data_IF_372620408210
#
_entry.id   IF_372620408210
#
_cell.length_a   1.000
_cell.length_b   1.000
_cell.length_c   1.000
_cell.angle_alpha   90.00
_cell.angle_beta   90.00
_cell.angle_gamma   90.00
#
_symmetry.space_group_name_H-M   'P 1'
#
loop_
_entity.id
_entity.type
_entity.pdbx_description
1 polymer ?
#
# COMPACT_ATOMS: atom_id res chain seq x y z
N UNK A 1 -21.54 48.65 -54.51
CA UNK A 1 -20.72 49.31 -55.30
C UNK A 1 -19.64 50.12 -54.54
N UNK A 2 -18.19 49.73 -54.88
CA UNK A 2 -16.64 50.25 -54.50
C UNK A 2 -16.73 50.33 -52.54
N UNK A 3 -15.85 49.81 -51.93
CA UNK A 3 -14.41 49.96 -51.72
C UNK A 3 -14.07 51.20 -51.42
N UNK A 4 -13.13 51.11 -50.37
CA UNK A 4 -11.69 51.61 -49.98
C UNK A 4 -10.78 51.48 -48.92
N UNK A 5 -9.86 51.51 -48.53
CA UNK A 5 -8.47 51.00 -47.87
C UNK A 5 -8.01 51.65 -47.13
N UNK A 6 -7.03 51.53 -45.86
CA UNK A 6 -5.81 52.13 -45.39
C UNK A 6 -5.57 52.99 -44.49
N UNK A 7 -4.79 53.09 -43.00
CA UNK A 7 -3.83 52.55 -42.99
C UNK A 7 -3.00 52.87 -41.89
N UNK A 8 -2.37 52.44 -40.92
CA UNK A 8 -1.42 52.33 -39.60
C UNK A 8 -1.19 53.78 -38.77
N UNK A 9 -0.59 53.69 -37.84
CA UNK A 9 0.27 54.24 -37.05
C UNK A 9 0.67 53.94 -35.62
N UNK A 10 1.68 53.48 -35.03
CA UNK A 10 2.24 52.62 -34.13
C UNK A 10 3.25 54.47 -33.15
N UNK A 11 3.96 54.60 -32.40
CA UNK A 11 4.62 55.20 -31.78
C UNK A 11 4.12 55.74 -30.24
N UNK A 12 4.79 56.43 -29.15
CA UNK A 12 6.10 55.76 -28.70
C UNK A 12 6.30 55.46 -27.29
N UNK A 13 7.58 55.02 -26.87
CA UNK A 13 8.12 54.71 -25.40
C UNK A 13 8.52 56.51 -24.68
N UNK A 14 8.64 55.97 -23.45
CA UNK A 14 9.80 56.38 -22.88
C UNK A 14 10.24 55.86 -21.47
N UNK A 15 11.77 55.50 -21.92
CA UNK A 15 12.60 54.66 -20.44
C UNK A 15 12.49 55.06 -18.84
N UNK A 16 12.89 54.48 -18.05
CA UNK A 16 13.23 55.22 -16.78
C UNK A 16 13.61 53.23 -16.29
N UNK A 17 15.13 53.86 -15.43
CA UNK A 17 15.78 52.57 -14.91
C UNK A 17 15.65 52.71 -12.73
N UNK A 18 15.48 51.22 -12.25
CA UNK A 18 16.40 51.32 -11.13
C UNK A 18 16.42 49.83 -10.66
N UNK A 19 17.97 49.20 -10.54
CA UNK A 19 17.83 48.24 -10.00
C UNK A 19 18.77 48.37 -8.91
N UNK A 20 18.39 48.19 -7.38
CA UNK A 20 19.82 47.33 -6.59
C UNK A 20 19.28 46.20 -6.55
N UNK A 21 20.52 45.51 -5.48
CA UNK A 21 20.51 43.69 -5.83
C UNK A 21 20.30 42.94 -4.34
N UNK A 22 19.93 41.73 -4.87
CA UNK A 22 19.70 40.56 -3.93
C UNK A 22 20.26 39.38 -3.85
N UNK A 23 21.39 38.67 -3.51
CA UNK A 23 21.93 37.92 -3.53
C UNK A 23 20.85 36.53 -3.47
N UNK A 24 20.56 36.38 -3.96
CA UNK A 24 19.92 34.75 -3.66
C UNK A 24 20.56 33.58 -4.21
N UNK A 25 20.87 32.68 -3.40
CA UNK A 25 21.96 31.16 -3.65
C UNK A 25 22.18 30.69 -4.76
N UNK A 26 22.24 30.59 -5.83
CA UNK A 26 22.48 29.73 -7.04
C UNK A 26 21.59 29.33 -6.64
N UNK A 27 20.70 29.30 -8.30
CA UNK A 27 19.28 28.43 -8.67
C UNK A 27 20.62 26.88 -9.48
N UNK A 28 20.92 26.36 -8.42
CA UNK A 28 21.12 24.86 -9.31
C UNK A 28 20.20 24.60 -9.87
N UNK A 29 20.55 24.98 -11.63
CA UNK A 29 19.85 24.32 -12.84
C UNK A 29 19.94 23.18 -12.75
N UNK A 30 19.30 22.44 -12.21
CA UNK A 30 19.42 20.74 -12.43
C UNK A 30 18.59 21.09 -14.00
N UNK A 31 19.15 21.13 -15.06
CA UNK A 31 18.67 20.47 -16.54
C UNK A 31 18.19 19.09 -16.20
N UNK A 32 17.07 18.80 -17.08
CA UNK A 32 16.79 17.74 -16.45
C UNK A 32 16.93 17.01 -17.90
N UNK A 33 18.15 16.25 -17.35
CA UNK A 33 18.75 15.04 -18.20
C UNK A 33 17.52 14.08 -18.57
N UNK A 34 16.98 13.97 -20.09
CA UNK A 34 15.94 13.19 -19.88
C UNK A 34 16.39 11.79 -19.39
N UNK A 35 15.35 11.79 -18.56
CA UNK A 35 15.52 10.49 -17.72
C UNK A 35 15.20 8.89 -18.82
N UNK A 36 15.97 9.03 -19.12
CA UNK A 36 16.36 6.88 -19.83
C UNK A 36 14.77 6.35 -18.67
N UNK A 37 14.05 5.22 -19.62
CA UNK A 37 12.96 4.93 -19.22
C UNK A 37 13.96 3.87 -17.36
N UNK A 38 13.54 4.97 -16.59
CA UNK A 38 14.43 3.77 -15.89
C UNK A 38 13.51 2.55 -14.92
N UNK A 39 14.32 1.40 -14.90
CA UNK A 39 14.02 -0.02 -14.81
C UNK A 39 12.95 0.30 -13.36
N UNK A 40 12.01 -0.39 -12.89
CA UNK A 40 12.06 -0.06 -11.47
C UNK A 40 13.02 -0.30 -10.16
N UNK A 41 12.26 0.82 -9.03
CA UNK A 41 13.26 0.75 -8.05
C UNK A 41 13.04 -0.69 -7.76
N UNK A 42 14.03 -1.22 -6.96
CA UNK A 42 14.21 -2.19 -6.19
C UNK A 42 12.83 -2.59 -5.25
N UNK A 43 12.88 -1.41 -4.40
CA UNK A 43 11.41 -1.42 -3.14
C UNK A 43 9.97 -1.78 -4.28
N UNK A 44 10.24 -1.12 -5.34
CA UNK A 44 8.91 -1.52 -6.52
C UNK A 44 8.80 -3.15 -6.44
N UNK A 45 10.09 -4.20 -7.04
CA UNK A 45 10.37 -4.96 -7.38
C UNK A 45 9.80 -6.12 -6.00
N UNK A 46 10.58 -5.58 -5.02
CA UNK A 46 10.45 -6.47 -3.47
C UNK A 46 8.68 -6.17 -2.95
N UNK A 47 8.10 -5.00 -3.28
CA UNK A 47 6.67 -5.44 -2.92
C UNK A 47 6.15 -6.20 -3.13
N UNK A 48 6.48 -6.41 -5.15
CA UNK A 48 5.74 -7.16 -6.22
C UNK A 48 5.94 -9.09 -5.05
N UNK A 49 7.28 -8.98 -5.40
CA UNK A 49 7.74 -10.56 -4.48
C UNK A 49 6.70 -10.87 -2.97
N UNK A 50 6.64 -10.03 -2.05
CA UNK A 50 6.25 -9.91 -1.21
C UNK A 50 4.60 -10.41 -1.37
N UNK A 51 4.20 -9.67 -2.13
CA UNK A 51 2.69 -9.95 -2.86
C UNK A 51 2.17 -10.80 -3.19
N UNK A 52 3.59 -11.59 -4.12
CA UNK A 52 3.90 -13.23 -4.96
C UNK A 52 3.53 -14.00 -3.53
N UNK A 53 4.14 -13.56 -3.05
CA UNK A 53 4.16 -15.15 -1.70
C UNK A 53 3.21 -15.46 -0.54
N UNK A 54 2.39 -13.62 -0.51
CA UNK A 54 0.92 -13.92 0.30
C UNK A 54 0.08 -14.00 -0.39
N UNK A 55 -0.42 -13.91 -1.68
CA UNK A 55 -0.82 -14.83 -2.60
C UNK A 55 -0.81 -16.16 -2.71
N UNK A 56 0.31 -16.72 -3.04
CA UNK A 56 0.77 -18.13 -3.53
C UNK A 56 -0.04 -18.91 -1.98
N UNK A 57 0.23 -18.41 -0.66
CA UNK A 57 0.07 -18.79 0.61
C UNK A 57 -1.83 -19.02 1.06
N UNK A 58 -2.64 -17.99 0.27
CA UNK A 58 -3.85 -18.36 0.28
C UNK A 58 -4.47 -19.58 0.30
N UNK A 59 -4.34 -20.48 -0.56
CA UNK A 59 -5.09 -21.34 -1.45
C UNK A 59 -4.51 -22.61 0.10
N UNK A 60 -3.43 -22.45 0.84
CA UNK A 60 -3.55 -23.49 1.86
C UNK A 60 -3.75 -22.95 3.57
N UNK A 61 -3.87 -21.74 3.55
CA UNK A 61 -4.18 -21.05 4.84
C UNK A 61 -5.50 -22.04 5.26
N UNK A 62 -5.20 -22.09 6.42
CA UNK A 62 -6.44 -23.02 7.09
C UNK A 62 -6.46 -22.01 8.76
N UNK A 63 -5.16 -21.84 9.18
CA UNK A 63 -4.89 -20.89 10.76
C UNK A 63 -5.03 -19.39 10.86
N UNK A 64 -5.67 -19.56 11.88
CA UNK A 64 -5.55 -17.75 12.17
C UNK A 64 -3.75 -17.45 11.79
N UNK A 65 -2.87 -18.40 12.57
CA UNK A 65 -1.05 -18.18 12.35
C UNK A 65 -1.07 -17.95 10.86
N UNK A 66 -1.79 -19.02 9.94
CA UNK A 66 -1.44 -18.83 8.36
C UNK A 66 -1.37 -17.66 8.01
N UNK A 67 -3.10 -16.89 8.44
CA UNK A 67 -3.31 -15.72 7.71
C UNK A 67 -2.80 -14.83 8.27
N UNK A 68 -2.41 -14.84 9.41
CA UNK A 68 -1.57 -13.53 10.48
C UNK A 68 -0.17 -13.34 9.55
N UNK A 69 0.14 -14.59 8.95
CA UNK A 69 1.71 -14.54 8.31
C UNK A 69 1.26 -14.11 7.00
N UNK A 70 0.19 -14.41 6.21
CA UNK A 70 -0.29 -13.80 4.80
C UNK A 70 -0.34 -12.28 5.18
N UNK A 71 -1.09 -11.61 6.02
CA UNK A 71 -1.14 -10.27 6.65
C UNK A 71 0.07 -9.40 7.07
N UNK A 72 1.06 -9.72 7.38
CA UNK A 72 2.14 -9.59 7.71
C UNK A 72 3.12 -9.41 6.09
N UNK A 73 2.93 -10.53 5.06
CA UNK A 73 3.84 -10.42 3.59
C UNK A 73 2.89 -9.13 3.12
N UNK A 74 1.88 -9.05 2.96
CA UNK A 74 0.71 -7.63 2.66
C UNK A 74 1.84 -6.70 2.98
N UNK A 75 1.67 -6.28 4.51
CA UNK A 75 1.77 -5.26 5.09
C UNK A 75 3.21 -5.34 4.54
N UNK A 76 4.30 -5.72 4.34
CA UNK A 76 5.74 -5.35 4.12
C UNK A 76 5.31 -5.51 2.48
N UNK A 77 4.62 -5.75 1.67
CA UNK A 77 4.72 -5.65 0.48
C UNK A 77 4.00 -3.31 0.53
N UNK A 78 3.09 -2.89 1.05
CA UNK A 78 2.68 -1.65 1.23
C UNK A 78 4.01 -0.85 1.56
N UNK A 79 4.64 -1.05 2.97
CA UNK A 79 5.62 -0.91 3.19
C UNK A 79 6.59 -0.33 2.48
N UNK A 80 7.26 -1.29 1.66
CA UNK A 80 7.72 -1.13 0.42
C UNK A 80 8.05 -0.67 -0.54
N UNK A 81 6.28 0.13 -1.21
CA UNK A 81 6.17 0.45 -2.10
C UNK A 81 5.66 1.73 -1.54
N UNK A 82 5.50 2.11 0.16
CA UNK A 82 5.48 3.68 0.71
C UNK A 82 6.89 4.36 0.89
N UNK A 83 8.12 3.33 0.73
CA UNK A 83 9.20 3.31 0.54
C UNK A 83 9.88 4.38 -0.89
N UNK A 84 8.67 4.17 -1.99
CA UNK A 84 9.33 4.80 -3.14
C UNK A 84 8.97 6.51 -3.46
N UNK A 85 9.98 7.71 -3.11
CA UNK A 85 9.77 8.70 -3.09
C UNK A 85 8.67 9.35 -4.23
N UNK A 86 8.32 10.43 -3.63
CA UNK A 86 7.07 10.33 -4.45
C UNK A 86 7.47 11.24 -6.03
N UNK A 87 8.55 11.89 -5.65
CA UNK A 87 8.71 12.63 -7.36
C UNK A 87 9.66 11.40 -7.91
N UNK A 88 9.39 10.01 -8.13
CA UNK A 88 10.11 9.14 -8.86
C UNK A 88 8.70 8.89 -9.74
N UNK A 89 9.51 8.67 -11.20
CA UNK A 89 8.14 7.80 -12.06
C UNK A 89 7.02 7.09 -11.85
N UNK A 90 7.88 6.06 -10.47
CA UNK A 90 7.29 4.90 -10.18
C UNK A 90 5.65 5.29 -9.28
N UNK A 91 5.90 6.92 -8.51
CA UNK A 91 5.12 7.11 -7.72
C UNK A 91 3.89 6.81 -7.65
N UNK A 92 3.31 7.11 -8.92
CA UNK A 92 1.98 6.51 -9.29
C UNK A 92 1.19 5.30 -9.23
N UNK A 93 2.42 4.52 -9.87
CA UNK A 93 1.66 2.86 -10.13
C UNK A 93 2.17 2.29 -8.58
N UNK A 94 3.10 2.64 -7.58
CA UNK A 94 3.20 2.70 -5.88
C UNK A 94 1.86 2.67 -5.06
N UNK A 95 1.75 3.88 -5.26
CA UNK A 95 0.29 4.37 -4.29
C UNK A 95 -0.82 3.31 -4.98
N UNK A 96 -0.84 3.19 -6.71
CA UNK A 96 -2.35 2.46 -6.96
C UNK A 96 -1.85 0.79 -6.23
N UNK A 97 -0.87 0.28 -6.44
CA UNK A 97 -0.63 -0.69 -6.07
C UNK A 97 -1.07 -0.87 -4.07
N UNK A 98 -0.49 -0.04 -3.86
CA UNK A 98 -0.91 -0.05 -2.27
C UNK A 98 -2.03 0.11 -1.66
N UNK A 99 -2.77 0.69 -2.10
CA UNK A 99 -4.68 1.00 -2.50
C UNK A 99 -5.07 -0.48 -2.65
N UNK A 100 -4.52 -1.03 -3.74
CA UNK A 100 -4.98 -2.78 -3.81
C UNK A 100 -4.39 -3.96 -3.27
N UNK A 101 -3.19 -3.91 -1.97
CA UNK A 101 -2.76 -4.47 -1.31
C UNK A 101 -2.87 -4.01 0.27
N UNK A 102 -3.77 -2.72 0.55
CA UNK A 102 -4.49 -2.38 1.96
C UNK A 102 -5.63 -3.68 1.68
N UNK A 103 -6.30 -3.37 0.48
CA UNK A 103 -7.16 -4.09 1.05
C UNK A 103 -7.26 -5.69 1.16
N UNK A 104 -6.30 -6.11 0.43
CA UNK A 104 -5.24 -7.45 0.65
C UNK A 104 -5.43 -7.80 2.16
N UNK A 105 -4.44 -7.20 2.76
CA UNK A 105 -3.99 -6.86 4.27
C UNK A 105 -5.43 -6.96 5.30
N UNK A 106 -6.04 -5.41 4.92
CA UNK A 106 -7.45 -5.44 5.35
C UNK A 106 -8.46 -7.06 5.58
N UNK A 107 -8.46 -7.74 3.80
CA UNK A 107 -9.04 -9.33 4.22
C UNK A 107 -8.27 -10.00 5.04
N UNK A 108 -6.96 -9.88 5.29
CA UNK A 108 -5.63 -11.29 5.58
C UNK A 108 -6.66 -10.94 7.19
N UNK A 109 -6.76 -9.91 7.87
CA UNK A 109 -6.63 -9.50 9.00
C UNK A 109 -8.22 -10.13 9.37
N UNK A 110 -9.16 -10.02 8.65
CA UNK A 110 -10.37 -10.59 9.04
C UNK A 110 -10.31 -11.99 9.22
N UNK A 111 -9.80 -12.35 8.18
CA UNK A 111 -9.85 -13.99 8.18
C UNK A 111 -9.45 -14.42 9.55
N UNK A 112 -7.78 -13.84 9.75
CA UNK A 112 -7.75 -14.06 11.21
C UNK A 112 -8.35 -14.18 12.67
N UNK A 113 -9.21 -12.77 12.58
CA UNK A 113 -10.22 -12.94 13.90
C UNK A 113 -10.93 -13.87 13.55
N UNK A 114 -11.83 -14.61 12.39
CA UNK A 114 -12.78 -15.34 12.49
C UNK A 114 -12.11 -16.59 12.41
N UNK A 115 -11.03 -17.13 11.91
CA UNK A 115 -10.11 -17.89 12.33
C UNK A 115 -10.08 -18.53 14.29
N UNK A 116 -9.26 -17.04 13.82
CA UNK A 116 -9.34 -17.73 16.18
C UNK A 116 -10.51 -17.62 16.76
N UNK A 117 -11.36 -17.21 16.22
CA UNK A 117 -12.47 -17.32 16.97
C UNK A 117 -13.10 -19.08 16.99
N UNK A 118 -13.26 -19.28 16.17
CA UNK A 118 -13.79 -20.79 15.67
C UNK A 118 -12.55 -22.11 15.68
N UNK A 119 -11.46 -21.37 15.69
CA UNK A 119 -10.06 -22.39 17.09
C UNK A 119 -10.78 -22.22 18.31
N UNK A 120 -10.93 -21.26 19.18
CA UNK A 120 -11.17 -21.12 20.55
C UNK A 120 -12.68 -21.74 20.55
N UNK A 121 -13.55 -21.45 19.52
CA UNK A 121 -14.82 -22.33 20.06
C UNK A 121 -14.65 -24.15 19.92
N UNK A 122 -13.69 -24.58 19.11
CA UNK A 122 -13.82 -25.96 18.86
C UNK A 122 -12.79 -26.33 19.96
N UNK A 123 -12.11 -25.67 20.53
CA UNK A 123 -11.27 -25.63 22.05
C UNK A 123 -11.92 -25.52 23.55
N UNK A 124 -12.77 -25.07 23.00
CA UNK A 124 -13.99 -24.95 24.39
C UNK A 124 -14.49 -26.38 24.36
N UNK A 125 -15.34 -26.53 23.26
CA UNK A 125 -16.44 -27.81 22.86
C UNK A 125 -15.54 -28.93 23.48
N UNK A 126 -14.01 -28.83 23.23
CA UNK A 126 -13.39 -30.32 23.40
C UNK A 126 -13.42 -30.73 25.29
N UNK A 127 -12.89 -29.24 25.53
CA UNK A 127 -12.93 -29.16 27.22
C UNK A 127 -14.35 -29.54 28.09
N UNK A 128 -15.64 -28.92 27.05
CA UNK A 128 -16.58 -29.17 28.06
C UNK A 128 -16.95 -30.79 27.32
N UNK A 129 -17.20 -31.14 26.41
CA UNK A 129 -16.90 -33.11 26.27
C UNK A 129 -16.11 -33.50 27.32
N UNK A 130 -15.09 -33.38 27.18
CA UNK A 130 -14.33 -33.97 28.05
C UNK A 130 -14.43 -34.08 30.02
N UNK A 131 -14.93 -32.49 30.29
CA UNK A 131 -15.30 -32.49 31.54
C UNK A 131 -17.14 -33.40 31.82
N UNK A 132 -17.84 -33.20 30.85
CA UNK A 132 -19.09 -34.26 30.61
C UNK A 132 -19.12 -35.46 31.14
N UNK A 133 -17.59 -36.17 30.15
CA UNK A 133 -17.19 -37.74 30.00
C UNK A 133 -16.99 -38.28 31.22
N UNK A 134 -16.01 -37.74 32.17
CA UNK A 134 -15.61 -37.37 33.44
C UNK A 134 -16.47 -37.34 34.71
N UNK A 135 -17.85 -36.40 34.74
CA UNK A 135 -18.75 -36.31 35.51
C UNK A 135 -19.87 -37.77 35.49
N UNK A 136 -20.10 -38.00 34.35
CA UNK A 136 -20.94 -39.05 33.66
C UNK A 136 -20.07 -40.60 34.69
N UNK A 137 -18.68 -40.36 34.42
CA UNK A 137 -17.81 -41.82 34.84
C UNK A 137 -17.58 -41.86 36.59
N UNK A 138 -17.39 -40.41 36.65
CA UNK A 138 -17.78 -40.10 38.10
C UNK A 138 -19.15 -41.08 38.99
N UNK A 139 -20.27 -40.66 38.55
CA UNK A 139 -21.59 -40.56 38.92
C UNK A 139 -21.86 -41.99 38.74
N UNK A 140 -21.15 -42.75 37.79
CA UNK A 140 -21.79 -44.47 37.51
C UNK A 140 -20.38 -44.72 38.66
N UNK A 141 -19.07 -44.52 38.88
CA UNK A 141 -18.33 -44.97 40.17
C UNK A 141 -19.02 -45.07 41.40
N UNK A 142 -19.64 -43.69 41.90
CA UNK A 142 -20.29 -44.04 42.90
C UNK A 142 -21.38 -44.35 43.46
N UNK A 143 -22.20 -45.05 42.28
CA UNK A 143 -22.91 -45.74 42.22
C UNK A 143 -23.46 -47.12 43.04
N UNK A 144 -21.87 -47.98 42.86
CA UNK A 144 -21.47 -48.99 43.29
C UNK A 144 -21.65 -49.24 44.58
#
# INVERSE_FOLDING_TARGET
MLSAASVATAAPEPTSVQSPPVKTPQTMAIEPKPQEPAAPPSAYEDALSKATAASESLPTAETSADWASIAAQWQSAIASLNDIPTNSDYSAQAQAKAEEYQRNYDYANEQVIAIAQREAEADAVTDEELAAEQLANETAANSL
#
